data_IF_025079130149
#
_entry.id   IF_025079130149
#
_cell.length_a   1.000
_cell.length_b   1.000
_cell.length_c   1.000
_cell.angle_alpha   90.00
_cell.angle_beta   90.00
_cell.angle_gamma   90.00
#
_symmetry.space_group_name_H-M   'P 1'
#
loop_
_entity.id
_entity.type
_entity.pdbx_description
1 polymer ?
#
# COMPACT_ATOMS: atom_id res chain seq x y z
N UNK A 1 -20.07 -11.91 -2.90
CA UNK A 1 -18.81 -11.07 -3.26
C UNK A 1 -17.55 -11.64 -3.57
N UNK A 2 -17.19 -11.54 -4.98
CA UNK A 2 -15.83 -12.40 -5.37
C UNK A 2 -14.72 -11.53 -5.13
N UNK A 3 -14.60 -10.38 -4.87
CA UNK A 3 -13.32 -9.72 -4.16
C UNK A 3 -13.85 -9.11 -2.63
N UNK A 4 -12.74 -9.02 -1.54
CA UNK A 4 -12.61 -8.60 -0.74
C UNK A 4 -11.30 -7.71 -0.44
N UNK A 5 -11.19 -6.71 -0.09
CA UNK A 5 -10.31 -5.54 0.48
C UNK A 5 -10.28 -5.16 1.66
N UNK A 6 -9.08 -4.77 2.07
CA UNK A 6 -8.84 -4.80 3.24
C UNK A 6 -7.34 -3.35 3.22
N UNK A 7 -8.15 -1.94 3.12
CA UNK A 7 -6.99 -0.72 3.15
C UNK A 7 -7.13 -0.82 4.95
N UNK A 8 -6.29 -1.39 5.59
CA UNK A 8 -6.02 -1.03 6.93
C UNK A 8 -4.73 -0.51 7.96
N UNK A 9 -4.49 0.18 8.58
CA UNK A 9 -3.41 0.32 9.30
C UNK A 9 -2.44 -1.03 9.51
N UNK A 10 -1.26 -0.61 10.05
CA UNK A 10 -0.13 -1.75 10.48
C UNK A 10 -0.64 -2.11 11.32
N UNK A 11 -0.40 -3.82 11.38
CA UNK A 11 -0.65 -4.36 12.95
C UNK A 11 -1.96 -5.00 13.22
N UNK A 12 -3.03 -4.28 12.16
CA UNK A 12 -4.44 -4.84 11.95
C UNK A 12 -4.98 -6.27 11.38
N UNK A 13 -3.77 -7.56 11.91
CA UNK A 13 -4.73 -8.29 11.67
C UNK A 13 -4.84 -9.20 10.02
N UNK A 14 -4.09 -8.53 9.51
CA UNK A 14 -4.09 -8.74 7.82
C UNK A 14 -3.86 -9.74 7.15
N UNK A 15 -2.92 -9.98 7.81
CA UNK A 15 -1.90 -11.34 7.23
C UNK A 15 -2.72 -12.75 8.06
N UNK A 16 -3.49 -12.80 9.01
CA UNK A 16 -3.65 -13.35 9.89
C UNK A 16 -5.50 -14.04 9.50
N UNK A 17 -6.36 -12.83 8.68
CA UNK A 17 -7.38 -13.14 8.00
C UNK A 17 -7.04 -14.12 7.08
N UNK A 18 -5.93 -13.96 6.03
CA UNK A 18 -5.14 -14.46 5.00
C UNK A 18 -4.81 -15.88 5.53
N UNK A 19 -4.11 -16.04 6.82
CA UNK A 19 -4.33 -17.56 6.72
C UNK A 19 -5.06 -18.17 7.50
N UNK A 20 -6.23 -17.59 8.02
CA UNK A 20 -7.37 -18.73 8.77
C UNK A 20 -8.39 -18.70 7.19
N UNK A 21 -8.35 -17.82 6.56
CA UNK A 21 -8.95 -18.76 5.52
C UNK A 21 -8.33 -19.32 4.57
N UNK A 22 -7.20 -19.38 4.25
CA UNK A 22 -6.29 -20.52 3.60
C UNK A 22 -6.78 -21.62 4.86
N UNK A 23 -7.02 -22.05 5.66
CA UNK A 23 -6.84 -23.13 6.71
C UNK A 23 -8.16 -23.22 6.59
N UNK A 24 -9.53 -22.85 6.54
CA UNK A 24 -10.52 -22.19 6.05
C UNK A 24 -10.91 -23.31 4.75
N UNK A 25 -10.59 -22.59 3.50
CA UNK A 25 -10.23 -22.92 2.71
C UNK A 25 -9.81 -24.17 1.93
N UNK A 26 -8.67 -25.22 3.04
CA UNK A 26 -8.30 -26.08 2.80
C UNK A 26 -9.21 -27.40 3.57
N UNK A 27 -9.54 -26.73 4.96
CA UNK A 27 -10.21 -27.81 5.47
C UNK A 27 -11.97 -27.81 4.91
N UNK A 28 -12.70 -27.27 4.34
CA UNK A 28 -14.10 -26.79 3.95
C UNK A 28 -14.03 -26.78 2.52
N UNK A 29 -13.69 -26.66 1.86
CA UNK A 29 -13.62 -26.51 0.22
C UNK A 29 -12.35 -26.48 -0.64
N UNK A 30 -11.76 -27.39 -0.61
CA UNK A 30 -10.28 -27.32 -1.06
C UNK A 30 -9.91 -27.25 -2.91
N UNK A 31 -9.29 -26.32 -2.73
CA UNK A 31 -8.57 -25.97 -4.18
C UNK A 31 -7.35 -25.31 -4.35
N UNK A 32 -7.01 -24.98 -5.65
CA UNK A 32 -6.10 -24.36 -5.77
C UNK A 32 -5.67 -22.81 -5.28
N UNK A 33 -4.74 -22.47 -4.09
CA UNK A 33 -5.03 -21.30 -3.26
C UNK A 33 -3.32 -20.64 -4.29
N UNK A 34 -3.33 -19.19 -4.56
CA UNK A 34 -2.24 -18.39 -4.96
C UNK A 34 -2.11 -17.31 -3.89
N UNK A 35 -1.15 -17.77 -3.17
CA UNK A 35 -0.74 -16.44 -1.81
C UNK A 35 0.69 -15.59 -2.69
N UNK A 36 0.30 -14.68 -3.04
CA UNK A 36 1.09 -13.28 -3.07
C UNK A 36 1.82 -12.51 -2.59
N UNK A 37 3.42 -12.33 -2.59
CA UNK A 37 3.89 -11.16 -1.85
C UNK A 37 4.18 -10.41 -2.64
N UNK A 38 4.83 -9.25 -2.13
CA UNK A 38 5.43 -8.36 -3.08
C UNK A 38 7.10 -8.95 -2.55
N UNK A 39 7.76 -9.12 -2.14
CA UNK A 39 9.21 -10.01 -2.21
C UNK A 39 9.57 -11.35 -1.32
N UNK A 40 10.24 -11.62 -1.86
CA UNK A 40 11.18 -13.01 -1.67
C UNK A 40 11.21 -13.00 -0.25
N UNK A 41 11.89 -12.30 0.25
CA UNK A 41 11.95 -11.82 1.39
C UNK A 41 10.74 -12.55 2.69
N UNK A 42 9.48 -12.01 2.06
CA UNK A 42 8.39 -11.93 2.74
C UNK A 42 7.72 -13.19 2.33
N UNK A 43 7.56 -13.87 1.15
CA UNK A 43 7.70 -14.93 0.99
C UNK A 43 8.07 -16.04 2.10
N UNK A 44 9.09 -16.26 2.27
CA UNK A 44 9.43 -16.37 3.08
C UNK A 44 9.66 -17.01 4.28
N UNK A 45 9.24 -15.54 5.46
CA UNK A 45 8.35 -15.36 6.37
C UNK A 45 6.81 -15.77 6.45
N UNK A 46 5.79 -15.86 5.31
CA UNK A 46 5.02 -15.86 5.15
C UNK A 46 4.40 -17.72 5.23
N UNK A 47 5.57 -18.47 4.34
CA UNK A 47 6.03 -19.27 4.49
C UNK A 47 5.65 -20.57 5.27
N UNK A 48 6.56 -19.86 6.30
CA UNK A 48 7.31 -20.29 7.91
C UNK A 48 5.95 -20.17 8.79
N UNK A 49 5.42 -19.06 8.76
CA UNK A 49 3.57 -19.02 9.34
C UNK A 49 2.76 -20.25 9.20
N UNK A 50 2.69 -20.34 7.80
CA UNK A 50 1.85 -21.47 7.07
C UNK A 50 2.11 -22.83 7.64
N UNK A 51 3.88 -22.94 7.79
CA UNK A 51 3.95 -24.34 8.04
C UNK A 51 3.54 -24.62 9.67
N UNK A 52 4.08 -23.01 10.81
CA UNK A 52 3.49 -23.11 12.15
C UNK A 52 1.92 -23.34 12.30
N UNK A 53 1.10 -22.73 11.30
CA UNK A 53 -0.35 -22.43 11.66
C UNK A 53 -0.76 -24.40 11.20
N UNK A 54 -0.26 -24.93 10.33
CA UNK A 54 -0.69 -26.49 9.40
C UNK A 54 -0.19 -27.09 11.10
N UNK A 55 1.19 -27.14 11.45
CA UNK A 55 1.95 -28.01 12.88
C UNK A 55 0.79 -27.88 14.05
N UNK A 56 0.51 -26.90 14.54
CA UNK A 56 -0.78 -26.70 15.06
C UNK A 56 -2.12 -26.56 15.20
N UNK A 57 -2.33 -26.88 14.28
CA UNK A 57 -4.04 -27.13 13.66
C UNK A 57 -4.14 -29.05 13.14
N UNK A 58 -4.73 -29.50 14.39
CA UNK A 58 -4.69 -30.67 13.97
C UNK A 58 -5.29 -31.23 12.47
N UNK A 59 -7.14 -30.63 11.98
CA UNK A 59 -7.14 -31.11 10.89
C UNK A 59 -6.52 -30.29 9.69
N UNK A 60 -6.08 -29.17 10.07
CA UNK A 60 -4.84 -29.03 8.43
C UNK A 60 -3.49 -29.86 8.61
N UNK A 61 -2.82 -30.45 9.16
CA UNK A 61 -1.81 -31.31 9.73
C UNK A 61 -2.25 -32.22 9.24
N UNK A 62 -3.42 -32.97 9.17
CA UNK A 62 -3.70 -34.15 8.61
C UNK A 62 -4.35 -34.23 6.39
N UNK A 63 -4.36 -32.45 6.31
CA UNK A 63 -4.86 -32.58 4.90
C UNK A 63 -3.17 -32.23 4.15
N UNK A 64 -2.56 -31.63 5.04
CA UNK A 64 -1.08 -30.91 3.87
C UNK A 64 -0.30 -32.24 4.31
N UNK A 65 0.12 -32.53 2.75
CA UNK A 65 1.71 -33.30 2.51
C UNK A 65 2.85 -32.69 4.09
N UNK A 66 3.08 -34.29 4.33
CA UNK A 66 4.43 -34.42 5.37
C UNK A 66 5.34 -33.43 4.39
N UNK A 67 6.41 -32.92 5.24
CA UNK A 67 7.47 -32.53 4.81
C UNK A 67 8.33 -33.90 4.33
N UNK A 68 8.76 -33.58 3.98
CA UNK A 68 10.01 -35.05 2.87
C UNK A 68 9.37 -35.80 2.39
N UNK A 69 8.15 -35.61 2.04
CA UNK A 69 7.55 -36.19 1.72
C UNK A 69 7.73 -36.41 0.24
N UNK A 70 8.01 -38.20 -0.16
CA UNK A 70 8.14 -38.58 -1.39
C UNK A 70 6.88 -38.40 -2.73
N UNK A 71 5.59 -38.50 -1.97
CA UNK A 71 4.67 -38.31 -2.92
C UNK A 71 4.03 -37.51 -3.19
N UNK A 72 4.46 -36.13 -2.19
CA UNK A 72 3.66 -35.09 -2.09
C UNK A 72 4.84 -33.81 -2.34
N UNK A 73 4.25 -32.71 -2.69
CA UNK A 73 5.23 -31.62 -2.57
C UNK A 73 5.03 -30.91 -1.30
N UNK A 74 5.92 -30.71 -0.44
CA UNK A 74 5.60 -29.62 0.30
C UNK A 74 7.16 -28.44 0.70
N UNK A 75 7.07 -27.69 -0.26
CA UNK A 75 8.50 -26.71 -0.08
C UNK A 75 8.29 -25.07 -0.04
N UNK A 76 9.12 -24.28 -0.09
CA UNK A 76 8.64 -23.19 0.06
C UNK A 76 7.61 -22.30 -0.52
N UNK A 77 7.80 -22.92 -2.13
CA UNK A 77 7.01 -22.44 -2.96
C UNK A 77 5.59 -22.76 -2.60
N UNK A 78 5.48 -23.99 -3.06
CA UNK A 78 4.26 -25.31 -2.87
C UNK A 78 4.19 -26.02 -2.18
N UNK A 79 2.91 -25.97 -1.26
CA UNK A 79 2.98 -26.82 -0.23
C UNK A 79 1.25 -28.07 -0.99
N UNK A 80 1.35 -28.72 -0.66
CA UNK A 80 0.39 -29.91 -1.41
C UNK A 80 -0.44 -30.40 -0.41
N UNK A 81 -2.29 -30.30 -0.93
CA UNK A 81 -2.83 -30.71 0.22
C UNK A 81 -4.17 -31.46 -0.73
N UNK A 82 -4.90 -32.13 0.56
CA UNK A 82 -5.76 -33.14 0.02
C UNK A 82 -6.83 -32.74 -0.93
N UNK A 83 -6.87 -32.21 -2.02
CA UNK A 83 -7.62 -31.89 -3.39
C UNK A 83 -7.02 -30.50 -3.32
N UNK A 84 -6.31 -30.00 -3.60
CA UNK A 84 -5.46 -28.69 -4.37
C UNK A 84 -3.80 -28.49 -3.87
N UNK A 85 -3.39 -27.01 -4.18
CA UNK A 85 -2.24 -27.03 -3.52
C UNK A 85 -2.03 -25.28 -3.08
N UNK A 86 -1.20 -25.14 -2.22
CA UNK A 86 -1.14 -23.51 -2.11
C UNK A 86 0.11 -23.38 -2.58
N UNK A 87 0.34 -22.40 -3.43
CA UNK A 87 0.90 -21.29 -4.16
C UNK A 87 1.68 -20.72 -3.62
N UNK A 88 2.65 -20.22 -3.19
CA UNK A 88 3.20 -18.96 -2.19
C UNK A 88 4.55 -18.16 -3.08
N UNK A 89 4.28 -17.40 -4.15
CA UNK A 89 5.02 -16.65 -5.11
C UNK A 89 5.40 -15.26 -4.59
N UNK A 90 6.24 -14.74 -5.48
CA UNK A 90 6.92 -13.28 -5.26
C UNK A 90 6.18 -12.55 -6.60
N UNK A 91 5.39 -11.69 -6.56
CA UNK A 91 4.49 -10.33 -7.16
C UNK A 91 6.13 -9.72 -8.18
N UNK A 92 6.93 -9.88 -8.09
CA UNK A 92 8.24 -9.32 -8.98
C UNK A 92 8.77 -9.95 -10.22
N UNK A 93 7.99 -11.46 -10.28
CA UNK A 93 8.18 -12.28 -11.67
C UNK A 93 6.54 -12.06 -12.39
N UNK A 94 6.80 -12.12 -13.34
CA UNK A 94 5.55 -12.56 -14.38
C UNK A 94 5.17 -14.32 -14.49
N UNK A 95 6.46 -14.54 -14.61
CA UNK A 95 6.36 -16.01 -14.61
C UNK A 95 5.45 -16.99 -13.56
N UNK A 96 5.88 -16.21 -12.30
CA UNK A 96 5.54 -16.79 -11.49
C UNK A 96 3.77 -16.73 -10.98
N UNK A 97 3.30 -15.40 -11.60
CA UNK A 97 1.97 -15.08 -11.78
C UNK A 97 1.40 -15.53 -13.01
N UNK A 98 1.96 -16.44 -13.51
CA UNK A 98 1.51 -17.11 -14.90
C UNK A 98 1.47 -18.77 -14.88
N UNK A 99 1.75 -19.60 -13.95
CA UNK A 99 2.00 -20.71 -14.39
C UNK A 99 0.92 -21.40 -13.41
N UNK A 100 0.33 -21.27 -12.76
CA UNK A 100 -1.33 -22.26 -12.40
C UNK A 100 -2.65 -21.44 -12.37
N UNK A 101 -3.57 -21.92 -12.59
CA UNK A 101 -4.94 -21.83 -12.46
C UNK A 101 -5.03 -21.75 -10.58
N UNK A 102 -5.76 -20.78 -10.33
CA UNK A 102 -6.15 -20.77 -9.06
C UNK A 102 -7.67 -20.19 -8.46
N UNK A 103 -8.42 -21.08 -7.94
CA UNK A 103 -9.75 -20.28 -7.75
C UNK A 103 -9.66 -19.32 -6.40
N UNK A 104 -8.39 -19.09 -5.73
CA UNK A 104 -8.64 -18.14 -4.59
C UNK A 104 -6.95 -17.45 -4.61
N UNK A 105 -7.22 -16.19 -4.31
CA UNK A 105 -6.16 -15.34 -4.63
C UNK A 105 -6.03 -14.84 -3.47
N UNK A 106 -4.48 -14.28 -2.61
CA UNK A 106 -4.90 -13.81 -1.58
C UNK A 106 -3.05 -13.05 -2.03
N UNK A 107 -3.06 -11.46 -1.89
CA UNK A 107 -1.90 -10.37 -2.08
C UNK A 107 -1.59 -9.66 -0.55
N UNK A 108 -0.18 -10.05 -0.40
CA UNK A 108 -0.34 -9.29 1.13
C UNK A 108 0.50 -8.02 0.40
N UNK A 109 0.45 -7.08 1.30
CA UNK A 109 1.23 -5.40 1.06
C UNK A 109 0.98 -5.19 -0.49
N UNK A 110 0.16 -5.29 -1.46
CA UNK A 110 -0.29 -5.09 -2.75
C UNK A 110 0.39 -3.57 -3.54
N UNK A 111 0.56 -2.66 -2.08
CA UNK A 111 1.34 -1.28 -2.18
C UNK A 111 2.59 -1.42 -2.51
N UNK A 112 3.35 -2.37 -2.07
CA UNK A 112 4.78 -2.49 -2.37
C UNK A 112 5.14 -3.22 -3.71
N UNK A 113 3.99 -3.63 -4.59
CA UNK A 113 4.71 -4.52 -5.46
C UNK A 113 4.82 -3.44 -6.21
N UNK A 114 5.57 -3.79 -7.09
CA UNK A 114 5.90 -3.13 -8.47
C UNK A 114 4.69 -2.62 -9.33
N UNK A 115 4.79 -1.59 -10.03
CA UNK A 115 3.68 -1.22 -10.74
C UNK A 115 3.76 -1.74 -12.14
N UNK A 116 4.38 -2.37 -12.66
CA UNK A 116 4.38 -3.47 -14.00
C UNK A 116 5.46 -4.54 -13.56
N UNK A 117 5.36 -5.84 -13.85
CA UNK A 117 5.92 -6.75 -13.33
C UNK A 117 6.65 -7.23 -15.21
N UNK A 118 7.70 -6.97 -14.93
CA UNK A 118 8.43 -7.69 -16.65
C UNK A 118 7.94 -7.01 -17.87
N UNK A 119 7.46 -5.83 -17.67
CA UNK A 119 6.58 -5.53 -18.47
C UNK A 119 5.19 -6.59 -19.18
N UNK A 120 4.92 -6.89 -17.86
CA UNK A 120 3.43 -8.14 -18.61
C UNK A 120 2.48 -7.45 -17.91
N UNK A 121 2.49 -6.37 -16.84
CA UNK A 121 1.96 -5.05 -16.31
C UNK A 121 1.30 -5.37 -15.19
N UNK A 122 0.51 -4.98 -14.62
CA UNK A 122 -0.44 -5.39 -12.92
C UNK A 122 -0.29 -6.36 -12.63
N UNK A 123 0.15 -6.49 -11.53
CA UNK A 123 0.27 -7.95 -10.96
C UNK A 123 -0.56 -8.42 -10.33
N UNK A 124 -1.66 -7.54 -9.94
CA UNK A 124 -2.80 -7.86 -9.20
C UNK A 124 -3.98 -8.00 -10.98
N UNK A 125 -4.03 -7.64 -11.86
CA UNK A 125 -4.64 -7.87 -13.00
C UNK A 125 -3.74 -9.13 -13.60
N UNK A 126 -2.19 -10.05 -13.39
CA UNK A 126 -1.90 -10.73 -13.94
C UNK A 126 -2.42 -12.36 -12.51
N UNK A 127 -2.51 -11.96 -11.66
CA UNK A 127 -3.25 -12.45 -10.45
C UNK A 127 -5.00 -13.28 -10.97
N UNK A 128 -5.35 -11.89 -11.81
CA UNK A 128 -6.89 -12.40 -11.42
C UNK A 128 -7.02 -13.17 -12.79
N UNK A 129 -6.38 -12.98 -13.61
CA UNK A 129 -6.13 -14.09 -14.77
C UNK A 129 -5.99 -15.83 -14.68
N UNK A 130 -5.62 -15.63 -13.59
CA UNK A 130 -5.50 -16.60 -13.21
C UNK A 130 -6.63 -17.96 -12.71
N UNK A 131 -7.34 -17.01 -12.14
CA UNK A 131 -9.09 -17.47 -11.68
C UNK A 131 -9.92 -17.45 -13.15
N UNK A 132 -9.45 -16.98 -14.36
CA UNK A 132 -11.05 -17.49 -15.36
C UNK A 132 -11.38 -18.39 -15.04
N UNK A 133 -10.68 -19.63 -15.37
CA UNK A 133 -11.46 -21.10 -15.07
C UNK A 133 -12.26 -20.93 -14.06
N UNK A 134 -12.17 -20.37 -13.05
CA UNK A 134 -13.14 -20.35 -12.00
C UNK A 134 -14.27 -18.97 -11.79
N UNK A 135 -14.81 -18.77 -13.03
CA UNK A 135 -15.39 -17.17 -12.97
C UNK A 135 -16.86 -16.91 -11.93
N UNK A 136 -17.42 -18.33 -12.08
CA UNK A 136 -18.51 -18.51 -11.04
C UNK A 136 -18.40 -18.65 -9.56
N UNK A 137 -17.02 -19.36 -9.36
CA UNK A 137 -16.57 -18.92 -7.66
C UNK A 137 -15.17 -18.64 -7.29
N UNK A 138 -14.17 -17.82 -8.08
CA UNK A 138 -13.35 -17.38 -7.54
C UNK A 138 -13.86 -16.48 -6.60
N UNK A 139 -12.92 -16.39 -5.14
CA UNK A 139 -12.56 -15.13 -4.15
C UNK A 139 -10.97 -14.68 -4.19
N UNK A 140 -10.86 -13.60 -4.29
CA UNK A 140 -9.83 -12.61 -4.14
C UNK A 140 -9.86 -11.94 -2.96
N UNK A 141 -8.94 -11.93 -2.24
CA UNK A 141 -8.52 -11.32 -0.90
C UNK A 141 -7.27 -9.94 -1.13
N UNK A 142 -7.42 -8.84 -1.14
CA UNK A 142 -5.96 -8.01 -1.50
C UNK A 142 -6.11 -6.90 0.24
N UNK A 143 -5.03 -6.87 0.72
CA UNK A 143 -4.73 -6.02 1.51
C UNK A 143 -3.38 -5.89 1.94
N UNK A 144 -3.34 -4.60 2.50
CA UNK A 144 -2.42 -3.17 2.52
C UNK A 144 -2.53 -2.20 3.28
N UNK A 145 -1.48 -1.69 4.01
CA UNK A 145 -1.56 -0.30 4.28
C UNK A 145 -1.55 0.85 2.75
N UNK A 146 -2.52 1.80 2.85
CA UNK A 146 -2.02 2.29 1.76
C UNK A 146 -0.44 3.58 1.48
N UNK A 147 -0.60 3.86 0.85
CA UNK A 147 1.08 4.84 0.49
C UNK A 147 0.43 5.71 -0.26
N UNK A 148 1.14 6.96 -1.36
CA UNK A 148 0.68 8.19 -1.51
C UNK A 148 -0.24 8.15 -2.52
N UNK A 149 -0.91 9.46 -2.74
CA UNK A 149 -2.33 9.72 -3.23
C UNK A 149 -1.99 9.78 -5.05
N UNK A 150 -3.22 8.95 -5.50
CA UNK A 150 -2.95 8.64 -6.93
C UNK A 150 -1.72 7.48 -7.41
N UNK A 151 -1.25 6.43 -6.61
CA UNK A 151 -0.39 5.78 -6.41
C UNK A 151 -0.65 4.43 -6.00
N UNK A 152 -1.67 4.61 -4.80
CA UNK A 152 -2.03 3.52 -3.96
C UNK A 152 -2.78 2.53 -4.18
N UNK A 153 -2.65 1.59 -4.98
CA UNK A 153 -3.68 0.57 -4.92
C UNK A 153 -4.61 -0.56 -4.52
N UNK A 154 -4.20 -0.30 -3.23
CA UNK A 154 -5.18 -0.60 -2.35
C UNK A 154 -6.16 0.22 -1.96
N UNK A 155 -6.19 1.52 -2.15
CA UNK A 155 -6.84 3.17 -2.10
C UNK A 155 -8.17 2.84 -3.04
N UNK A 156 -7.26 2.33 -4.45
CA UNK A 156 -8.05 2.55 -5.66
C UNK A 156 -9.30 1.47 -5.98
N UNK A 157 -8.57 0.00 -5.28
CA UNK A 157 -9.73 -0.70 -5.06
C UNK A 157 -10.71 -1.02 -3.85
N UNK A 158 -9.98 -0.15 -2.51
CA UNK A 158 -11.31 0.17 -1.51
C UNK A 158 -12.03 0.91 -2.27
N UNK A 159 -12.41 1.85 -2.93
CA UNK A 159 -12.59 2.80 -4.13
C UNK A 159 -13.98 2.54 -4.47
N UNK A 160 -13.61 1.72 -5.76
CA UNK A 160 -14.34 0.05 -5.63
C UNK A 160 -15.29 -0.05 -5.42
N UNK A 161 -14.65 -0.93 -3.84
CA UNK A 161 -16.11 -1.70 -3.18
C UNK A 161 -16.64 -0.88 -2.65
N UNK A 162 -17.56 -1.34 -1.38
CA UNK A 162 -18.28 -1.09 -0.68
C UNK A 162 -17.88 0.27 0.49
N UNK A 163 -16.30 -0.01 0.90
CA UNK A 163 -16.07 1.00 1.35
C UNK A 163 -16.60 1.65 2.93
N UNK A 164 -16.85 0.16 3.59
CA UNK A 164 -17.08 0.27 4.83
C UNK A 164 -15.76 0.70 5.89
N UNK A 165 -16.23 1.65 6.77
CA UNK A 165 -15.27 1.64 8.10
C UNK A 165 -16.07 1.01 9.28
N UNK A 166 -14.55 0.78 10.56
CA UNK A 166 -15.17 0.02 11.21
C UNK A 166 -15.77 1.17 11.91
N UNK A 167 -16.48 0.58 13.14
CA UNK A 167 -17.33 1.52 14.12
C UNK A 167 -17.31 1.35 15.52
N UNK A 168 -17.18 2.26 16.17
CA UNK A 168 -16.99 2.06 17.85
C UNK A 168 -18.20 2.16 18.45
N UNK A 169 -18.55 1.17 19.38
CA UNK A 169 -20.13 1.70 20.11
C UNK A 169 -19.92 2.74 21.17
N UNK A 170 -20.49 3.75 21.55
CA UNK A 170 -20.62 4.45 22.65
C UNK A 170 -21.07 3.70 23.73
N UNK A 171 -20.19 3.45 24.76
CA UNK A 171 -20.82 2.97 26.02
C UNK A 171 -21.68 3.70 26.77
N UNK A 172 -21.69 4.81 26.87
CA UNK A 172 -22.98 6.09 26.74
C UNK A 172 -24.51 5.81 26.20
N UNK A 173 -24.45 5.83 25.23
CA UNK A 173 -25.69 5.73 24.32
C UNK A 173 -26.04 4.75 23.69
N UNK A 174 -25.10 4.07 23.05
CA UNK A 174 -25.04 2.84 22.12
C UNK A 174 -24.31 3.88 20.64
N UNK A 175 -24.45 4.30 20.32
CA UNK A 175 -24.30 5.34 18.87
C UNK A 175 -23.11 4.70 18.43
N UNK A 176 -23.09 3.83 17.55
CA UNK A 176 -22.28 3.86 16.41
C UNK A 176 -21.51 4.92 15.84
N UNK A 177 -20.10 4.86 16.14
CA UNK A 177 -19.46 6.34 14.99
C UNK A 177 -17.95 5.79 14.42
N UNK A 178 -17.82 5.87 13.57
CA UNK A 178 -15.96 5.88 13.36
C UNK A 178 -15.21 6.75 13.90
N UNK A 179 -14.45 6.38 14.22
CA UNK A 179 -12.90 6.91 15.95
C UNK A 179 -12.12 7.91 14.45
N UNK A 180 -12.69 9.27 14.65
CA UNK A 180 -11.46 9.90 13.10
C UNK A 180 -10.40 11.13 14.20
N UNK A 181 -9.46 10.93 14.17
CA UNK A 181 -8.54 10.53 14.58
C UNK A 181 -8.12 12.22 15.32
N UNK A 182 -8.51 13.29 14.42
CA UNK A 182 -8.59 15.07 14.59
C UNK A 182 -9.34 15.49 15.55
N UNK A 183 -10.41 14.41 16.49
CA UNK A 183 -11.59 14.51 17.51
C UNK A 183 -11.05 13.68 18.61
N UNK A 184 -9.48 13.57 18.58
CA UNK A 184 -9.04 12.76 20.13
C UNK A 184 -8.56 14.23 21.01
N UNK A 185 -8.79 13.86 21.94
CA UNK A 185 -8.62 15.06 23.07
C UNK A 185 -7.01 14.57 24.09
N UNK A 186 -6.74 15.44 24.49
CA UNK A 186 -5.97 14.94 25.04
C UNK A 186 -5.14 16.11 26.09
N UNK A 187 -5.34 15.84 27.52
CA UNK A 187 -5.20 16.38 29.02
C UNK A 187 -4.56 17.41 28.66
N UNK A 188 -4.36 18.66 29.35
CA UNK A 188 -3.13 20.03 29.41
C UNK A 188 -2.05 19.02 30.00
N UNK A 189 -1.90 17.91 30.97
CA UNK A 189 -0.63 17.30 31.29
C UNK A 189 0.06 16.49 30.37
N UNK A 190 -0.70 16.11 29.16
CA UNK A 190 -0.55 15.54 28.39
C UNK A 190 -0.14 13.46 28.62
N UNK A 191 -0.77 13.27 29.89
CA UNK A 191 -0.96 12.40 30.38
C UNK A 191 -2.20 10.90 30.11
N UNK A 192 -3.22 11.79 29.77
CA UNK A 192 -4.56 10.99 29.50
C UNK A 192 -4.84 11.58 27.80
N UNK A 193 -5.33 10.36 26.97
CA UNK A 193 -5.89 11.09 25.58
C UNK A 193 -7.73 10.24 26.13
N UNK A 194 -8.60 11.11 25.13
CA UNK A 194 -10.10 10.69 25.70
C UNK A 194 -10.86 10.96 24.39
N UNK A 195 -11.81 10.32 23.94
CA UNK A 195 -12.22 10.86 22.49
C UNK A 195 -14.25 10.75 22.58
N UNK A 196 -14.54 11.97 22.92
CA UNK A 196 -16.25 12.21 22.78
C UNK A 196 -17.18 11.43 21.59
N UNK A 197 -18.34 11.24 22.31
CA UNK A 197 -18.73 10.89 21.72
C UNK A 197 -19.43 11.89 20.59
N UNK A 198 -19.97 11.31 18.55
CA UNK A 198 -20.62 12.78 18.11
C UNK A 198 -21.67 12.91 18.79
N UNK A 199 -22.84 11.93 19.41
CA UNK A 199 -24.20 11.82 19.56
C UNK A 199 -24.26 12.45 20.83
N UNK A 200 -23.75 12.22 21.72
CA UNK A 200 -24.12 12.16 23.30
C UNK A 200 -22.99 13.27 24.16
N UNK A 201 -22.14 13.97 23.65
CA UNK A 201 -20.94 14.36 24.22
C UNK A 201 -19.96 13.36 25.40
N UNK A 202 -20.37 12.37 25.33
CA UNK A 202 -19.99 11.33 26.75
C UNK A 202 -18.32 10.78 25.88
N UNK A 203 -17.93 11.32 27.05
CA UNK A 203 -16.47 10.87 27.01
C UNK A 203 -15.35 9.53 26.98
N UNK A 204 -15.00 8.63 25.90
CA UNK A 204 -14.31 7.67 26.67
C UNK A 204 -12.89 7.39 26.50
N UNK A 205 -12.28 6.41 27.31
CA UNK A 205 -11.01 6.34 27.45
C UNK A 205 -10.60 5.03 26.96
N UNK A 206 -8.78 5.20 26.92
CA UNK A 206 -8.25 3.88 26.75
C UNK A 206 -8.97 2.27 27.38
N UNK A 207 -9.27 2.43 28.76
CA UNK A 207 -9.94 1.46 28.84
C UNK A 207 -11.17 0.83 28.74
N UNK A 208 -12.46 2.02 27.95
CA UNK A 208 -13.70 0.98 27.52
C UNK A 208 -13.24 1.26 26.07
N UNK A 209 -12.18 0.88 25.40
CA UNK A 209 -11.80 0.23 24.50
C UNK A 209 -12.74 -1.27 24.21
N UNK A 210 -12.40 -2.64 24.90
CA UNK A 210 -12.78 -3.38 24.80
C UNK A 210 -14.51 -3.63 25.08
N UNK A 211 -15.10 -2.71 25.37
CA UNK A 211 -16.64 -2.66 25.40
C UNK A 211 -17.15 -1.76 24.07
N UNK A 212 -16.46 -0.85 23.64
CA UNK A 212 -16.53 -0.12 22.21
C UNK A 212 -16.32 -0.68 21.29
N UNK A 213 -15.64 -1.61 20.84
CA UNK A 213 -15.46 -2.70 20.35
C UNK A 213 -16.05 -4.23 20.30
N UNK A 214 -16.77 -4.48 21.22
CA UNK A 214 -17.23 -5.57 21.50
C UNK A 214 -18.06 -6.27 20.10
N UNK A 215 -18.75 -5.58 19.76
CA UNK A 215 -20.10 -6.41 18.55
C UNK A 215 -18.91 -6.24 16.99
N UNK A 216 -18.21 -5.50 16.66
CA UNK A 216 -17.26 -5.34 15.91
C UNK A 216 -17.75 -4.62 14.42
N UNK A 217 -19.02 -3.51 14.97
CA UNK A 217 -19.47 -2.52 14.25
C UNK A 217 -18.47 -2.38 12.60
N UNK A 218 -19.54 -2.42 11.63
CA UNK A 218 -19.19 -1.39 10.20
C UNK A 218 -19.95 -0.50 10.05
N UNK A 219 -19.66 0.46 8.87
CA UNK A 219 -20.35 1.04 8.29
C UNK A 219 -22.02 0.69 7.32
N UNK A 220 -22.79 0.92 7.08
CA UNK A 220 -23.02 0.82 5.98
C UNK A 220 -22.59 0.91 4.55
N UNK A 221 -22.71 0.52 3.33
CA UNK A 221 -21.96 0.54 2.36
C UNK A 221 -22.03 1.90 1.57
N UNK A 222 -20.85 2.55 0.89
CA UNK A 222 -21.39 4.12 0.46
C UNK A 222 -21.75 3.78 -0.94
N UNK A 223 -20.78 2.66 -1.46
CA UNK A 223 -21.12 2.25 -2.82
C UNK A 223 -20.75 1.12 -3.42
N UNK A 224 -20.18 0.73 -4.34
CA UNK A 224 -19.07 -0.30 -4.69
C UNK A 224 -19.50 -0.57 -6.56
N UNK A 225 -19.35 -1.48 -6.54
CA UNK A 225 -19.05 -2.43 -7.54
C UNK A 225 -20.36 -3.44 -7.88
N UNK A 226 -20.99 -3.98 -6.88
CA UNK A 226 -21.51 -5.17 -6.68
C UNK A 226 -20.94 -6.42 -6.73
N UNK A 227 -19.43 -6.22 -6.71
CA UNK A 227 -18.82 -7.82 -6.60
C UNK A 227 -17.75 -7.76 -5.71
N UNK A 228 -17.45 -6.20 -4.79
CA UNK A 228 -16.10 -6.21 -4.33
C UNK A 228 -16.82 -5.63 -2.70
N UNK A 229 -16.59 -6.48 -1.84
CA UNK A 229 -16.48 -5.54 -0.29
C UNK A 229 -15.35 -5.42 0.07
N UNK A 230 -14.49 -3.83 0.47
CA UNK A 230 -14.17 -3.23 1.35
C UNK A 230 -14.64 -2.74 2.21
N UNK A 231 -13.01 -2.64 3.20
CA UNK A 231 -13.21 -2.20 4.80
C UNK A 231 -11.81 -1.13 5.28
N UNK A 232 -11.96 -0.52 5.63
CA UNK A 232 -11.04 0.20 6.34
C UNK A 232 -10.84 0.37 7.59
N UNK A 233 -9.68 -0.04 8.56
CA UNK A 233 -9.83 0.46 9.75
C UNK A 233 -8.49 0.69 10.33
N UNK A 234 -8.07 1.61 11.42
CA UNK A 234 -7.05 2.14 11.90
C UNK A 234 -6.44 2.29 13.31
N UNK A 235 -5.32 2.79 13.54
CA UNK A 235 -5.04 2.26 15.11
C UNK A 235 -5.52 2.98 15.97
N UNK A 236 -6.35 3.86 16.09
CA UNK A 236 -7.71 4.10 17.02
C UNK A 236 -8.01 2.57 17.42
N UNK A 237 -8.56 1.78 16.68
CA UNK A 237 -8.66 0.77 16.72
C UNK A 237 -8.32 -0.34 17.41
N UNK A 238 -7.28 -0.27 17.61
CA UNK A 238 -6.27 -1.05 18.10
C UNK A 238 -6.73 -1.64 19.28
N UNK A 239 -6.53 -3.02 19.59
CA UNK A 239 -7.01 -3.68 21.19
C UNK A 239 -6.14 -2.48 22.69
N UNK A 240 -6.91 -2.81 23.61
CA UNK A 240 -6.43 -2.10 24.84
C UNK A 240 -5.20 -3.19 25.21
N UNK A 241 -3.89 -2.27 25.98
CA UNK A 241 -3.17 -2.89 25.91
C UNK A 241 -1.92 -2.91 25.14
N UNK A 242 -2.48 -2.41 23.75
CA UNK A 242 -1.37 -2.70 21.99
C UNK A 242 -1.36 -0.86 22.44
N UNK A 243 -1.06 -0.19 21.18
CA UNK A 243 -0.72 1.21 21.31
C UNK A 243 -1.60 2.07 21.33
N UNK A 244 -1.57 2.81 22.83
CA UNK A 244 -2.75 3.93 23.36
C UNK A 244 -3.14 4.74 22.47
N UNK A 245 -4.29 5.17 22.38
CA UNK A 245 -4.48 6.75 21.67
C UNK A 245 -3.62 8.04 22.12
N UNK A 246 -2.79 7.62 23.69
CA UNK A 246 -1.75 8.94 23.82
C UNK A 246 -0.37 8.70 23.15
N UNK A 247 -0.47 7.16 22.97
CA UNK A 247 1.01 6.96 22.34
C UNK A 247 0.99 7.26 20.67
N UNK A 248 0.02 7.34 20.22
CA UNK A 248 -0.55 7.51 18.76
C UNK A 248 -0.75 8.91 18.26
N UNK A 249 -0.93 9.98 19.64
CA UNK A 249 -1.25 11.51 19.64
C UNK A 249 0.68 11.58 19.84
N UNK A 250 1.05 10.88 20.83
CA UNK A 250 2.78 11.63 20.80
C UNK A 250 3.66 11.10 19.88
N UNK A 251 3.33 9.77 18.82
CA UNK A 251 3.64 9.63 17.37
C UNK A 251 3.62 11.10 16.31
N UNK A 252 2.12 11.52 16.21
CA UNK A 252 1.74 12.30 15.80
C UNK A 252 2.22 13.86 15.63
N UNK A 253 2.73 14.11 17.46
CA UNK A 253 3.29 15.66 17.32
C UNK A 253 4.49 15.21 17.30
N UNK A 254 4.94 14.33 17.16
CA UNK A 254 6.57 14.31 16.72
C UNK A 254 6.88 13.97 15.09
N UNK A 255 5.89 13.82 14.60
CA UNK A 255 5.77 14.02 13.13
C UNK A 255 5.71 15.46 12.29
N UNK A 256 4.58 15.89 13.32
CA UNK A 256 4.20 17.08 12.85
C UNK A 256 5.50 18.39 13.36
N UNK A 257 5.97 18.07 14.16
CA UNK A 257 7.27 18.97 14.12
C UNK A 257 8.02 18.98 13.44
N UNK A 258 8.64 17.86 12.94
CA UNK A 258 9.57 17.71 11.88
C UNK A 258 8.88 17.94 10.61
N UNK A 259 7.16 17.86 9.97
CA UNK A 259 6.48 18.34 8.92
C UNK A 259 6.83 20.08 9.26
N UNK A 260 6.64 20.75 10.41
CA UNK A 260 7.19 21.94 10.46
C UNK A 260 8.30 22.88 9.45
N UNK A 261 9.23 22.07 9.86
CA UNK A 261 10.73 21.95 9.76
C UNK A 261 10.91 21.46 7.73
N UNK A 262 9.75 21.49 7.08
CA UNK A 262 9.70 20.94 5.92
C UNK A 262 10.15 19.20 5.58
N UNK A 263 10.41 18.97 6.50
CA UNK A 263 10.23 16.79 6.12
C UNK A 263 8.83 16.54 6.13
N UNK A 264 8.25 15.67 5.63
CA UNK A 264 7.50 15.54 5.42
C UNK A 264 7.28 13.66 5.95
N UNK A 265 8.51 12.84 5.96
CA UNK A 265 8.77 11.75 6.20
C UNK A 265 8.29 10.93 7.22
N UNK A 266 7.80 11.55 8.45
CA UNK A 266 7.14 10.81 9.42
C UNK A 266 5.86 10.91 9.46
N UNK A 267 5.11 12.43 8.93
CA UNK A 267 3.95 12.57 8.69
C UNK A 267 2.99 11.47 7.45
N UNK A 268 3.75 10.81 6.81
CA UNK A 268 3.75 10.36 5.74
C UNK A 268 3.73 8.68 5.80
N UNK A 269 4.42 8.22 6.70
CA UNK A 269 4.45 6.77 7.83
C UNK A 269 3.48 6.58 8.69
N UNK A 270 2.95 8.21 9.38
CA UNK A 270 1.44 8.19 10.45
C UNK A 270 0.54 7.77 9.72
N UNK A 271 0.35 9.08 8.83
CA UNK A 271 -0.60 8.32 7.57
C UNK A 271 -1.30 7.00 6.96
N UNK A 272 -0.64 6.75 6.61
CA UNK A 272 -0.57 5.47 5.65
C UNK A 272 -0.65 4.61 6.62
N UNK A 273 0.53 4.34 7.48
CA UNK A 273 0.60 3.01 8.74
C UNK A 273 -0.25 3.38 9.97
N UNK A 274 -1.12 4.32 10.77
CA UNK A 274 -1.32 4.69 11.94
C UNK A 274 -2.82 4.91 11.27
N UNK A 275 -2.71 5.79 10.18
CA UNK A 275 -4.60 5.79 10.13
C UNK A 275 -4.84 5.27 9.01
N UNK A 276 -4.17 4.79 8.17
CA UNK A 276 -4.62 3.87 6.77
C UNK A 276 -5.15 4.86 5.88
N UNK A 277 -5.05 5.91 6.10
CA UNK A 277 -4.76 7.17 4.77
C UNK A 277 -3.90 7.23 3.90
N UNK A 278 -4.16 7.92 2.47
CA UNK A 278 -3.36 8.03 1.58
C UNK A 278 -2.48 9.38 2.11
N UNK A 279 -1.20 9.63 1.41
CA UNK A 279 -0.39 10.62 2.06
C UNK A 279 -0.63 11.44 0.61
N UNK A 280 -0.72 12.65 0.37
CA UNK A 280 -1.16 13.79 -0.54
C UNK A 280 0.44 14.83 -0.25
N UNK A 281 1.06 14.25 -1.66
CA UNK A 281 2.72 15.17 -1.92
C UNK A 281 1.97 16.43 -1.87
N UNK A 282 2.27 17.54 -1.18
CA UNK A 282 2.80 18.94 -1.67
C UNK A 282 3.12 19.18 -2.76
N UNK A 283 3.37 18.43 -4.10
CA UNK A 283 4.26 19.07 -5.53
C UNK A 283 3.60 20.45 -5.13
N UNK A 284 4.88 21.26 -4.66
CA UNK A 284 4.56 22.62 -5.12
C UNK A 284 4.73 22.72 -6.71
N UNK A 285 3.40 22.69 -7.22
CA UNK A 285 3.22 23.30 -8.59
C UNK A 285 4.44 24.60 -8.47
N UNK A 286 5.55 24.43 -9.03
CA UNK A 286 6.50 25.47 -9.28
C UNK A 286 5.13 26.54 -10.43
N UNK A 287 4.83 27.46 -9.88
CA UNK A 287 4.43 28.53 -10.76
C UNK A 287 5.08 28.78 -12.19
N UNK A 288 5.45 28.24 -13.05
CA UNK A 288 5.96 28.14 -14.26
C UNK A 288 5.48 29.51 -14.42
N UNK A 289 4.93 30.19 -14.93
CA UNK A 289 4.12 31.61 -15.49
C UNK A 289 5.03 32.72 -14.62
N UNK A 290 5.24 32.87 -13.66
CA UNK A 290 6.39 33.69 -12.91
C UNK A 290 7.47 33.72 -13.38
N UNK A 291 8.14 31.99 -14.00
CA UNK A 291 9.39 31.70 -14.42
C UNK A 291 9.24 32.68 -16.06
N UNK A 292 7.93 32.59 -16.24
CA UNK A 292 7.91 32.80 -17.96
C UNK A 292 7.89 34.48 -17.96
N UNK A 293 7.28 34.66 -17.28
CA UNK A 293 6.89 36.67 -16.76
C UNK A 293 8.47 36.92 -16.58
N UNK A 294 9.53 36.28 -16.00
CA UNK A 294 10.51 36.78 -15.68
C UNK A 294 11.82 36.19 -16.72
N UNK A 295 11.35 35.74 -17.49
CA UNK A 295 12.42 35.28 -18.65
C UNK A 295 12.68 36.48 -19.56
N UNK A 296 13.59 36.72 -19.58
CA UNK A 296 14.51 37.61 -20.71
C UNK A 296 14.57 37.10 -22.01
N UNK A 297 14.03 38.02 -23.05
CA UNK A 297 14.32 37.42 -24.75
C UNK A 297 15.47 38.12 -25.18
N UNK A 298 15.98 36.71 -25.58
CA UNK A 298 17.48 36.52 -26.52
C UNK A 298 17.77 35.64 -27.17
N UNK A 299 18.34 36.15 -28.72
CA UNK A 299 18.55 35.14 -29.34
C UNK A 299 18.90 33.59 -28.71
N UNK A 300 18.56 32.30 -29.19
CA UNK A 300 18.78 30.84 -29.04
C UNK A 300 20.20 31.00 -29.39
N UNK A 301 21.17 29.93 -28.91
CA UNK A 301 22.32 29.71 -29.92
C UNK A 301 23.23 30.64 -29.90
N UNK A 302 22.94 32.39 -29.35
CA UNK A 302 24.04 32.98 -29.30
C UNK A 302 23.97 33.02 -27.81
N UNK A 303 25.48 33.63 -27.25
CA UNK A 303 25.45 33.86 -25.59
C UNK A 303 25.87 35.42 -25.43
N UNK A 304 24.86 36.03 -24.55
CA UNK A 304 24.95 37.00 -23.90
C UNK A 304 26.62 37.69 -23.82
N UNK A 305 26.31 38.88 -23.96
CA UNK A 305 27.15 39.49 -23.46
C UNK A 305 28.10 39.16 -22.13
N UNK A 306 29.37 38.91 -21.85
CA UNK A 306 29.48 38.85 -20.37
C UNK A 306 29.64 36.99 -19.99
N UNK A 307 29.36 36.44 -21.00
CA UNK A 307 29.26 34.80 -21.18
C UNK A 307 30.93 34.55 -21.25
N UNK A 308 31.37 33.67 -20.14
CA UNK A 308 33.06 33.44 -20.18
C UNK A 308 33.07 31.81 -20.20
N UNK A 309 32.25 30.88 -19.86
CA UNK A 309 32.17 29.82 -19.92
C UNK A 309 30.82 29.19 -20.64
N UNK A 310 30.71 28.20 -20.97
CA UNK A 310 29.34 27.57 -21.54
C UNK A 310 29.92 25.68 -20.96
N UNK A 311 28.92 25.16 -20.42
CA UNK A 311 28.61 24.04 -20.02
C UNK A 311 27.36 23.25 -20.94
N UNK A 312 27.23 21.98 -21.07
CA UNK A 312 25.99 20.99 -21.33
C UNK A 312 25.96 19.78 -20.43
N UNK A 313 24.80 19.94 -20.18
CA UNK A 313 24.26 18.71 -18.88
C UNK A 313 23.24 18.21 -19.75
N UNK A 314 24.01 16.68 -20.13
CA UNK A 314 22.87 15.96 -20.66
C UNK A 314 22.11 14.72 -19.20
N UNK A 315 21.02 14.73 -19.77
CA UNK A 315 20.18 13.70 -19.20
C UNK A 315 19.76 12.37 -20.20
N UNK A 316 20.05 11.37 -19.60
CA UNK A 316 19.74 10.08 -20.20
C UNK A 316 18.37 9.37 -19.50
N UNK A 317 17.54 9.66 -20.95
CA UNK A 317 15.94 8.90 -20.26
C UNK A 317 15.91 7.30 -21.68
N UNK A 318 14.48 6.92 -21.19
CA UNK A 318 14.50 5.60 -21.33
C UNK A 318 14.72 5.66 -23.12
N UNK A 319 14.31 6.71 -23.94
CA UNK A 319 14.17 7.15 -25.21
C UNK A 319 14.42 7.99 -26.10
N UNK A 320 15.16 8.88 -25.08
CA UNK A 320 15.64 10.43 -25.66
C UNK A 320 16.92 10.60 -24.52
N UNK A 321 17.95 11.57 -25.33
CA UNK A 321 18.82 12.67 -24.84
C UNK A 321 18.60 13.93 -24.35
N UNK A 322 18.30 14.51 -23.20
CA UNK A 322 17.56 15.68 -23.35
C UNK A 322 18.89 16.57 -22.77
N UNK A 323 19.54 17.84 -23.76
CA UNK A 323 20.28 18.42 -23.52
C UNK A 323 20.07 20.19 -22.97
N UNK A 324 20.29 20.45 -22.46
CA UNK A 324 20.80 21.96 -21.77
C UNK A 324 22.28 22.23 -22.11
N UNK A 325 22.32 23.47 -22.68
CA UNK A 325 23.53 24.58 -22.90
C UNK A 325 23.67 25.74 -21.97
N UNK A 326 24.16 25.63 -21.24
CA UNK A 326 24.23 27.18 -20.06
C UNK A 326 25.62 28.10 -19.99
N UNK A 327 25.25 29.32 -20.32
CA UNK A 327 26.32 29.94 -20.68
C UNK A 327 26.53 30.88 -19.30
N UNK A 328 27.67 30.81 -18.68
CA UNK A 328 27.87 31.21 -17.10
C UNK A 328 28.40 32.65 -17.39
N UNK A 329 28.34 33.69 -16.47
CA UNK A 329 29.38 34.88 -16.63
C UNK A 329 29.80 35.08 -15.33
N UNK A 330 30.79 35.85 -14.72
CA UNK A 330 31.62 35.56 -13.78
C UNK A 330 31.12 35.62 -12.12
N UNK A 331 30.06 36.25 -12.11
CA UNK A 331 29.09 36.18 -11.48
C UNK A 331 27.89 35.22 -10.80
N UNK A 332 28.34 34.04 -11.85
CA UNK A 332 27.28 32.61 -11.57
C UNK A 332 26.57 33.03 -12.31
N UNK A 333 25.54 34.11 -12.44
CA UNK A 333 24.87 34.22 -13.40
C UNK A 333 24.49 33.38 -14.44
N UNK A 334 23.58 32.28 -15.09
CA UNK A 334 23.44 31.56 -16.19
C UNK A 334 22.52 32.04 -17.03
N UNK A 335 22.61 31.48 -18.47
CA UNK A 335 22.11 31.77 -19.43
C UNK A 335 21.40 30.66 -20.08
N UNK A 336 20.43 30.04 -20.53
CA UNK A 336 20.18 28.89 -20.83
C UNK A 336 19.92 29.11 -22.59
N UNK A 337 21.14 28.80 -23.15
CA UNK A 337 21.54 29.38 -24.61
C UNK A 337 20.84 27.86 -25.39
N UNK A 338 20.36 26.58 -25.20
CA UNK A 338 19.67 26.15 -26.03
C UNK A 338 19.68 24.59 -25.10
N UNK A 339 18.33 24.56 -26.04
CA UNK A 339 17.74 22.59 -25.26
C UNK A 339 17.40 21.81 -26.34
N UNK A 340 17.89 20.73 -26.32
CA UNK A 340 18.04 20.14 -27.29
C UNK A 340 17.73 18.46 -27.26
N UNK A 341 16.52 17.88 -27.78
CA UNK A 341 15.73 16.27 -27.19
C UNK A 341 16.46 15.42 -28.37
N UNK A 342 17.25 14.86 -28.40
CA UNK A 342 17.64 13.85 -29.50
C UNK A 342 16.98 12.47 -28.63
N UNK A 343 15.67 11.91 -30.11
CA UNK A 343 15.23 11.36 -29.73
C UNK A 343 16.26 9.70 -29.68
N UNK A 344 15.86 8.71 -29.25
CA UNK A 344 16.74 7.35 -29.69
C UNK A 344 17.18 6.26 -28.07
N UNK A 345 17.26 5.43 -28.43
CA UNK A 345 17.22 4.63 -27.17
C UNK A 345 18.74 5.12 -26.48
N UNK A 346 19.61 5.50 -25.73
CA UNK A 346 20.44 5.47 -25.26
C UNK A 346 21.62 4.77 -25.40
N UNK A 347 21.18 3.39 -25.02
CA UNK A 347 22.18 2.18 -24.85
C UNK A 347 22.59 2.01 -26.50
N UNK A 348 22.23 2.61 -27.67
CA UNK A 348 22.60 2.35 -29.09
C UNK A 348 23.39 3.67 -29.16
N UNK A 349 24.50 3.62 -29.58
CA UNK A 349 25.85 4.80 -30.05
C UNK A 349 25.20 5.77 -31.00
N UNK A 350 24.63 5.43 -32.11
CA UNK A 350 23.46 6.29 -32.60
C UNK A 350 23.03 7.44 -32.44
N UNK A 351 22.60 7.28 -31.48
CA UNK A 351 22.04 8.57 -30.46
C UNK A 351 23.27 9.69 -29.66
N UNK A 352 24.16 8.93 -29.41
CA UNK A 352 25.15 9.26 -29.17
C UNK A 352 26.19 10.01 -30.44
N UNK A 353 26.23 9.76 -31.49
CA UNK A 353 26.85 10.58 -32.87
C UNK A 353 25.91 11.95 -33.92
#
# INVERSE_FOLDING_TARGET
>A
CKRVVCMVSSQMYKTQIALNWIGASVHQSPANFLLLMPTGKLQKRIAARVDKTVAEVDVLRERFAKPNSRSAINNLDTKEFIGGSLFIATAGSAANLSEVPARRVAFDEIDRADVDVDGEGDPVKLAESRQTTFAHNKKSYYYSSPTIDGESRIYDLFMEGTQRHALAECIHCGHAQDLVFEKLIVSDDQKTAMYPCSECGGMHYESDKPAMFKNGLWSEPIGGDGETESFTSHSMFLPYGWMSWLDLWREYEAAKKLLDTGNDSMMVVFNNTRLARTWKRNIQVVDYQSLIDRAEHYPLRMAPEGVLLITAGVDTQDNRLAVQIVGWCRNLTGWVLDYIELPGDPANDQVWD
#
